data_IF_726525855496
#
_entry.id   IF_726525855496
#
_cell.length_a   1.000
_cell.length_b   1.000
_cell.length_c   1.000
_cell.angle_alpha   90.00
_cell.angle_beta   90.00
_cell.angle_gamma   90.00
#
_symmetry.space_group_name_H-M   'P 1'
#
loop_
_entity.id
_entity.type
_entity.pdbx_description
1 polymer ?
#
# COMPACT_ATOMS: atom_id res chain seq x y z
N UNK A 1 -21.01 19.52 -5.32
CA UNK A 1 -20.54 17.99 -4.47
C UNK A 1 -21.36 16.86 -4.96
N UNK A 2 -20.58 15.97 -5.77
CA UNK A 2 -20.94 14.89 -6.48
C UNK A 2 -21.36 13.67 -5.40
N UNK A 3 -22.71 13.43 -5.93
CA UNK A 3 -23.06 12.52 -5.27
C UNK A 3 -23.09 11.31 -5.80
N UNK A 4 -22.19 10.21 -5.23
CA UNK A 4 -21.92 8.81 -5.58
C UNK A 4 -22.93 8.43 -5.32
N UNK A 5 -23.47 7.59 -6.46
CA UNK A 5 -24.87 6.85 -5.78
C UNK A 5 -24.47 5.42 -4.88
N UNK A 6 -25.11 5.02 -4.49
CA UNK A 6 -24.57 3.58 -3.88
C UNK A 6 -24.32 2.56 -5.04
N UNK A 7 -22.84 2.50 -3.94
CA UNK A 7 -22.08 1.39 -4.65
C UNK A 7 -22.45 -0.23 -5.46
N UNK A 8 -23.24 -0.68 -5.44
CA UNK A 8 -23.84 -1.60 -5.13
C UNK A 8 -25.87 -1.64 -4.84
N UNK A 9 -26.70 -1.71 -5.39
CA UNK A 9 -28.01 -1.78 -5.28
C UNK A 9 -28.81 -2.44 -4.05
N UNK A 10 -28.18 -3.56 -4.12
CA UNK A 10 -29.02 -4.89 -3.53
C UNK A 10 -27.37 -5.74 -2.83
N UNK A 11 -27.22 -6.48 -2.47
CA UNK A 11 -26.20 -7.39 -1.97
C UNK A 11 -25.86 -8.69 -2.74
N UNK A 12 -26.99 -9.23 -3.62
CA UNK A 12 -26.79 -10.39 -4.85
C UNK A 12 -25.42 -9.31 -6.03
N UNK A 13 -25.46 -7.67 -5.83
CA UNK A 13 -24.65 -7.34 -6.80
C UNK A 13 -22.98 -7.11 -6.31
N UNK A 14 -23.19 -7.65 -5.10
CA UNK A 14 -21.72 -7.34 -4.22
C UNK A 14 -20.53 -8.98 -4.62
N UNK A 15 -21.17 -9.22 -6.13
CA UNK A 15 -20.32 -10.39 -6.51
C UNK A 15 -19.10 -9.65 -7.24
N UNK A 16 -17.80 -10.69 -7.67
CA UNK A 16 -17.00 -10.61 -8.08
C UNK A 16 -17.36 -10.41 -9.72
N UNK A 17 -18.18 -10.92 -10.04
CA UNK A 17 -18.65 -11.15 -11.40
C UNK A 17 -19.41 -9.58 -12.10
N UNK A 18 -19.89 -9.39 -11.12
CA UNK A 18 -20.71 -8.36 -11.06
C UNK A 18 -20.13 -6.85 -11.15
N UNK A 19 -18.78 -6.86 -10.12
CA UNK A 19 -17.86 -5.67 -10.60
C UNK A 19 -17.30 -5.65 -11.80
N UNK A 20 -16.62 -7.07 -12.10
CA UNK A 20 -15.64 -7.22 -13.39
C UNK A 20 -16.83 -6.70 -14.44
N UNK A 21 -18.25 -7.51 -14.57
CA UNK A 21 -18.81 -7.01 -15.73
C UNK A 21 -19.27 -5.10 -15.96
N UNK A 22 -19.31 -4.90 -14.55
CA UNK A 22 -19.27 -3.31 -14.37
C UNK A 22 -18.04 -2.27 -14.55
N UNK A 23 -16.85 -2.78 -14.29
CA UNK A 23 -15.78 -2.00 -14.44
C UNK A 23 -14.78 -2.96 -15.41
N UNK A 24 -15.03 -4.02 -16.44
CA UNK A 24 -14.34 -4.61 -17.08
C UNK A 24 -12.81 -4.07 -17.85
N UNK A 25 -13.47 -2.76 -18.73
CA UNK A 25 -12.90 -2.05 -19.01
C UNK A 25 -11.45 -1.45 -17.96
N UNK A 26 -11.87 -1.63 -17.42
CA UNK A 26 -11.10 -0.35 -15.63
C UNK A 26 -10.24 -1.84 -15.01
N UNK A 27 -10.06 -2.17 -14.69
CA UNK A 27 -9.99 -3.91 -14.47
C UNK A 27 -8.99 -5.13 -15.20
N UNK A 28 -8.04 -5.17 -14.88
CA UNK A 28 -6.97 -4.28 -13.81
C UNK A 28 -6.63 -3.19 -13.84
N UNK A 29 -6.89 -2.36 -12.80
CA UNK A 29 -6.65 -0.87 -12.46
C UNK A 29 -4.93 -1.13 -12.79
N UNK A 30 -3.98 -0.81 -13.67
CA UNK A 30 -2.61 -1.02 -14.02
C UNK A 30 -2.34 0.67 -14.52
N UNK A 31 -1.38 1.39 -13.39
CA UNK A 31 -0.56 2.55 -13.25
C UNK A 31 0.49 2.33 -13.13
N UNK A 32 1.13 1.23 -13.92
CA UNK A 32 2.37 0.96 -13.53
C UNK A 32 3.06 0.44 -12.53
N UNK A 33 4.77 0.10 -12.52
CA UNK A 33 5.50 -0.24 -11.33
C UNK A 33 5.45 0.79 -10.09
N UNK A 34 5.36 0.02 -8.88
CA UNK A 34 5.88 0.79 -7.72
C UNK A 34 7.23 0.84 -7.34
N UNK A 35 8.07 1.34 -7.93
CA UNK A 35 9.63 1.51 -7.94
C UNK A 35 10.10 3.27 -7.86
N UNK A 36 9.21 3.83 -7.70
CA UNK A 36 9.87 5.37 -8.02
C UNK A 36 10.32 5.59 -6.47
N UNK A 37 11.12 5.95 -5.63
CA UNK A 37 11.80 5.86 -4.33
C UNK A 37 11.68 7.57 -3.83
N UNK A 38 11.04 7.58 -2.79
CA UNK A 38 10.97 8.77 -2.43
C UNK A 38 11.75 9.47 -1.69
N UNK A 39 12.83 10.34 -2.45
CA UNK A 39 14.08 10.97 -1.97
C UNK A 39 14.36 10.97 -0.56
N UNK A 40 13.86 11.29 0.10
CA UNK A 40 13.61 11.37 1.74
C UNK A 40 14.18 9.58 2.43
N UNK A 41 12.82 8.79 2.58
CA UNK A 41 12.97 7.81 2.64
C UNK A 41 13.50 6.51 2.50
N UNK A 42 13.48 6.69 1.64
CA UNK A 42 13.65 5.57 -0.21
C UNK A 42 12.51 4.47 -0.17
N UNK A 43 11.34 4.99 0.61
CA UNK A 43 10.43 3.95 0.39
C UNK A 43 9.47 3.86 -1.65
N UNK A 44 9.09 3.07 -2.11
CA UNK A 44 9.14 2.94 -3.23
C UNK A 44 7.41 3.44 -3.51
N UNK A 45 7.12 4.09 -4.41
CA UNK A 45 5.78 4.80 -4.93
C UNK A 45 5.65 4.25 -5.79
N UNK A 46 4.09 4.63 -6.68
CA UNK A 46 4.04 4.69 -7.89
C UNK A 46 3.84 6.04 -8.30
N UNK A 47 4.39 6.48 -9.80
CA UNK A 47 4.56 8.07 -10.06
C UNK A 47 3.70 8.46 -10.66
N UNK A 48 2.27 7.84 -10.73
CA UNK A 48 0.92 8.40 -10.27
C UNK A 48 0.69 9.20 -9.10
N UNK A 49 1.28 8.67 -7.72
CA UNK A 49 0.80 9.40 -6.66
C UNK A 49 1.71 10.86 -6.36
N UNK A 50 3.04 11.02 -7.32
CA UNK A 50 3.26 12.16 -7.27
C UNK A 50 2.42 13.51 -6.81
N UNK A 51 3.28 14.48 -6.26
CA UNK A 51 2.46 15.84 -6.15
C UNK A 51 2.12 16.43 -7.63
N UNK A 52 1.29 16.70 -7.58
CA UNK A 52 1.04 18.14 -8.81
C UNK A 52 2.36 19.18 -8.86
N UNK A 53 2.74 19.03 -9.91
CA UNK A 53 4.13 20.01 -10.35
C UNK A 53 5.30 18.86 -10.72
N UNK A 54 5.53 18.08 -9.79
CA UNK A 54 6.37 16.88 -9.64
C UNK A 54 6.66 15.15 -10.58
N UNK A 55 5.82 15.75 -11.51
CA UNK A 55 5.91 14.65 -12.10
C UNK A 55 6.38 14.17 -13.29
N UNK A 56 7.47 15.48 -13.55
CA UNK A 56 8.79 15.35 -14.61
C UNK A 56 10.15 15.01 -13.61
N UNK A 57 10.03 15.17 -12.64
CA UNK A 57 11.18 15.57 -11.86
C UNK A 57 11.79 14.37 -11.72
N UNK A 58 13.43 14.42 -11.86
CA UNK A 58 14.27 13.23 -11.61
C UNK A 58 14.06 12.27 -10.46
N UNK A 59 14.03 13.25 -9.27
CA UNK A 59 13.54 13.31 -8.04
C UNK A 59 12.35 13.45 -7.30
N UNK A 60 11.81 12.77 -6.57
CA UNK A 60 10.70 13.29 -5.97
C UNK A 60 10.07 12.90 -4.24
N UNK A 61 9.87 14.26 -3.66
CA UNK A 61 9.17 14.09 -2.79
C UNK A 61 7.53 13.46 -2.72
N UNK A 62 6.92 12.58 -1.63
CA UNK A 62 5.82 12.58 -1.48
C UNK A 62 5.71 12.94 -0.03
N UNK A 63 4.73 13.73 0.12
CA UNK A 63 3.79 14.48 1.27
C UNK A 63 2.98 13.25 1.77
N UNK A 64 2.20 12.54 1.10
CA UNK A 64 2.05 11.43 1.72
C UNK A 64 2.50 10.07 2.34
N UNK A 65 3.74 9.90 2.02
CA UNK A 65 4.78 9.17 2.83
C UNK A 65 4.95 9.29 3.60
N UNK A 66 6.32 10.60 4.05
CA UNK A 66 6.66 10.87 5.04
C UNK A 66 6.76 12.36 5.57
N UNK A 67 5.57 13.00 5.08
CA UNK A 67 5.06 14.22 5.31
C UNK A 67 6.82 15.29 4.68
N UNK A 68 7.54 14.67 3.34
CA UNK A 68 8.48 15.80 3.08
C UNK A 68 9.56 15.88 3.53
N UNK A 69 9.89 14.07 4.42
CA UNK A 69 11.11 14.37 5.63
C UNK A 69 10.92 14.42 7.22
N UNK A 70 9.57 14.99 7.53
CA UNK A 70 8.85 15.59 8.83
C UNK A 70 8.90 14.55 9.56
N UNK A 71 8.11 12.82 8.70
CA UNK A 71 7.95 11.96 9.66
C UNK A 71 9.60 11.58 9.78
N UNK A 72 10.11 11.30 10.97
CA UNK A 72 11.53 10.20 11.48
C UNK A 72 10.61 8.80 11.49
N UNK A 73 10.91 8.01 10.79
CA UNK A 73 10.31 6.60 11.15
C UNK A 73 11.50 6.73 12.19
N UNK A 74 11.29 5.95 13.65
CA UNK A 74 12.09 4.82 14.28
C UNK A 74 13.02 4.28 13.96
N UNK A 75 14.81 4.66 14.25
CA UNK A 75 15.82 3.53 13.70
C UNK A 75 15.09 2.70 13.35
N UNK A 76 15.85 1.89 12.32
CA UNK A 76 15.80 0.22 12.10
C UNK A 76 16.33 -0.76 13.38
N UNK A 77 16.88 -0.22 14.14
CA UNK A 77 17.57 -0.72 15.43
C UNK A 77 16.37 -1.83 16.24
N UNK A 78 15.28 -1.72 16.52
CA UNK A 78 14.28 -2.84 16.83
C UNK A 78 14.52 -2.20 18.38
N UNK A 79 14.93 -1.38 19.14
CA UNK A 79 15.53 -0.81 20.31
C UNK A 79 14.75 -0.59 21.18
N UNK A 80 13.41 -1.06 20.67
CA UNK A 80 12.50 -1.04 22.10
C UNK A 80 12.35 -2.40 22.00
N UNK A 81 12.97 -3.25 23.46
CA UNK A 81 12.92 -4.72 23.72
C UNK A 81 11.45 -5.71 24.03
N UNK A 82 10.68 -4.39 24.07
CA UNK A 82 8.91 -4.31 24.14
C UNK A 82 8.62 -4.87 22.85
N UNK A 83 9.33 -5.09 21.12
CA UNK A 83 8.79 -5.01 20.21
C UNK A 83 8.42 -6.87 19.87
N UNK A 84 7.38 -7.49 20.01
CA UNK A 84 7.23 -8.40 19.66
C UNK A 84 8.11 -9.32 18.46
N UNK A 85 8.22 -10.66 18.46
CA UNK A 85 9.19 -10.87 18.15
C UNK A 85 8.75 -11.20 16.38
N UNK A 86 7.52 -11.36 16.15
CA UNK A 86 6.80 -11.86 14.87
C UNK A 86 7.33 -10.00 14.43
N UNK A 87 7.36 -8.95 14.86
CA UNK A 87 7.14 -7.67 14.03
C UNK A 87 9.07 -7.48 13.66
N UNK A 88 9.61 -8.06 14.35
CA UNK A 88 10.88 -8.02 14.11
C UNK A 88 11.38 -8.94 12.57
N UNK A 89 10.81 -9.78 13.12
CA UNK A 89 10.54 -11.21 11.41
C UNK A 89 10.31 -10.25 10.52
N UNK A 90 8.82 -9.89 10.47
CA UNK A 90 8.38 -9.34 9.02
C UNK A 90 9.43 -7.72 8.77
N UNK A 91 10.02 -7.13 9.77
CA UNK A 91 10.83 -5.97 9.17
C UNK A 91 12.48 -6.22 8.77
N UNK A 92 12.31 -7.54 8.95
CA UNK A 92 14.07 -8.62 8.49
C UNK A 92 14.09 -8.30 7.48
N UNK A 93 13.41 -8.09 6.48
CA UNK A 93 13.27 -8.34 5.19
C UNK A 93 14.22 -9.75 4.70
N UNK A 94 13.77 -10.82 5.25
CA UNK A 94 14.31 -12.04 5.31
C UNK A 94 13.46 -13.31 4.49
N UNK A 95 11.92 -12.65 4.14
CA UNK A 95 11.12 -12.96 3.38
C UNK A 95 11.15 -12.94 2.01
N UNK A 96 11.80 -12.32 1.81
CA UNK A 96 12.30 -11.45 0.03
C UNK A 96 12.59 -13.14 -0.71
N UNK A 97 11.91 -13.24 -1.33
CA UNK A 97 12.06 -14.59 -1.96
C UNK A 97 11.23 -15.66 -1.93
N UNK A 98 10.34 -15.93 -0.42
CA UNK A 98 9.55 -17.05 0.06
C UNK A 98 8.44 -16.35 -0.08
N UNK A 99 7.76 -16.77 -0.75
CA UNK A 99 5.90 -16.67 -0.70
C UNK A 99 5.31 -15.42 -1.40
N UNK A 100 4.78 -15.32 -2.62
CA UNK A 100 3.36 -14.10 -2.41
C UNK A 100 2.23 -14.74 -1.28
N UNK A 101 2.18 -13.33 0.07
CA UNK A 101 1.23 -13.86 0.75
C UNK A 101 -0.18 -14.75 0.45
N UNK A 102 -1.05 -15.59 0.06
CA UNK A 102 -2.28 -15.72 0.31
C UNK A 102 -2.95 -15.09 1.44
N UNK A 103 -4.17 -14.34 1.00
CA UNK A 103 -4.48 -13.30 1.82
C UNK A 103 -5.62 -13.70 3.39
N UNK A 104 -4.76 -15.01 3.32
CA UNK A 104 -5.68 -15.88 4.55
C UNK A 104 -5.28 -16.18 6.22
N UNK A 105 -3.88 -15.01 5.90
CA UNK A 105 -3.13 -15.69 7.34
C UNK A 105 -2.88 -14.22 8.55
N UNK A 106 -3.76 -12.98 7.81
CA UNK A 106 -3.10 -11.99 8.51
C UNK A 106 -4.55 -11.63 9.92
N UNK A 107 -5.36 -13.03 10.20
CA UNK A 107 -6.35 -12.54 11.12
C UNK A 107 -6.27 -14.24 12.31
N UNK A 108 -5.26 -14.98 11.39
CA UNK A 108 -5.41 -16.10 12.92
C UNK A 108 -5.29 -16.10 14.33
N UNK A 109 -4.27 -15.64 14.75
CA UNK A 109 -3.88 -15.44 15.82
C UNK A 109 -4.97 -14.41 17.03
N UNK A 110 -5.55 -14.05 16.70
CA UNK A 110 -6.49 -12.86 17.57
C UNK A 110 -6.90 -13.68 18.94
N UNK A 111 -6.78 -13.50 20.20
CA UNK A 111 -7.05 -15.15 21.46
C UNK A 111 -9.03 -14.41 21.42
N UNK A 112 -9.19 -15.60 21.86
CA UNK A 112 -11.12 -15.14 21.86
C UNK A 112 -11.63 -14.17 22.46
#
# INVERSE_FOLDING_TARGET
MVNHGPAVRNAEENTEAAIKARFGAELPYNIGACDDPCSYCGALHWKLERQRGTLTAETTQYAACCQEGAVKLPSTTHENELTPEFLKHLLSDQDRGKHSPSPNLLFADLPP
#
